data_IF_735137195568
#
_entry.id   IF_735137195568
#
_cell.length_a   1.000
_cell.length_b   1.000
_cell.length_c   1.000
_cell.angle_alpha   90.00
_cell.angle_beta   90.00
_cell.angle_gamma   90.00
#
_symmetry.space_group_name_H-M   'P 1'
#
loop_
_entity.id
_entity.type
_entity.pdbx_description
1 polymer ?
#
# COMPACT_ATOMS: atom_id res chain seq x y z
N UNK A 1 -4.60 13.88 5.31
CA UNK A 1 -3.98 14.26 3.95
C UNK A 1 -3.59 13.19 2.96
N UNK A 2 -3.96 11.88 2.89
CA UNK A 2 -4.11 11.20 1.70
C UNK A 2 -5.22 11.36 0.93
N UNK A 3 -6.25 11.48 1.15
CA UNK A 3 -7.63 12.03 0.42
C UNK A 3 -7.68 13.41 -0.39
N UNK A 4 -6.41 14.21 0.55
CA UNK A 4 -6.16 15.12 -0.47
C UNK A 4 -4.63 15.11 -1.67
N UNK A 5 -4.11 14.43 -1.05
CA UNK A 5 -2.73 14.12 -2.14
C UNK A 5 -3.93 13.18 -3.37
N UNK A 6 -4.48 11.97 -3.38
CA UNK A 6 -5.52 11.52 -4.10
C UNK A 6 -6.17 12.24 -4.86
N UNK A 7 -6.98 13.12 -4.24
CA UNK A 7 -7.18 14.06 -5.66
C UNK A 7 -6.89 15.16 -5.99
N UNK A 8 -5.46 15.63 -5.58
CA UNK A 8 -4.23 16.25 -6.36
C UNK A 8 -4.05 15.29 -7.80
N UNK A 9 -4.15 13.83 -7.67
CA UNK A 9 -3.54 13.06 -8.56
C UNK A 9 -2.62 12.33 -8.45
N UNK A 10 -2.18 11.93 -7.11
CA UNK A 10 -1.71 10.97 -6.51
C UNK A 10 -1.79 9.51 -6.85
N UNK A 11 -1.05 8.67 -7.70
CA UNK A 11 -1.56 7.47 -8.60
C UNK A 11 -0.69 6.38 -7.60
N UNK A 12 0.74 6.76 -7.12
CA UNK A 12 1.20 5.59 -6.23
C UNK A 12 1.86 6.30 -5.30
N UNK A 13 1.87 5.23 -4.15
CA UNK A 13 2.09 5.68 -2.46
C UNK A 13 3.43 4.65 -2.70
N UNK A 14 4.44 4.96 -2.11
CA UNK A 14 5.78 4.75 -1.97
C UNK A 14 5.91 4.37 -0.37
N UNK A 15 6.33 3.42 0.05
CA UNK A 15 6.65 2.57 1.47
C UNK A 15 8.03 2.47 1.02
N UNK A 16 8.89 3.25 2.22
CA UNK A 16 10.33 2.93 1.92
C UNK A 16 10.66 2.25 3.40
N UNK A 17 10.86 0.56 3.30
CA UNK A 17 11.33 0.28 4.48
C UNK A 17 12.96 -0.21 5.00
N UNK A 18 13.49 0.74 4.32
CA UNK A 18 14.29 1.37 5.29
C UNK A 18 14.43 1.75 6.83
N UNK A 19 13.19 2.80 6.94
CA UNK A 19 13.05 3.28 7.70
C UNK A 19 11.15 3.24 8.37
N UNK A 20 11.21 3.21 9.87
CA UNK A 20 10.14 2.64 10.14
C UNK A 20 9.85 1.56 11.19
N UNK A 21 8.64 1.63 11.76
CA UNK A 21 8.48 0.21 12.23
C UNK A 21 7.34 -0.69 11.80
N UNK A 22 7.31 -1.60 12.13
CA UNK A 22 6.04 -2.56 10.73
C UNK A 22 4.84 -1.67 11.42
N UNK A 23 4.54 -1.66 12.26
CA UNK A 23 2.82 -0.89 12.66
C UNK A 23 2.45 0.09 12.31
N UNK A 24 4.05 1.13 12.17
CA UNK A 24 3.84 2.55 11.22
C UNK A 24 3.23 2.51 9.79
N UNK A 25 4.24 1.59 9.42
CA UNK A 25 3.67 0.94 7.71
C UNK A 25 2.29 0.25 7.58
N UNK A 26 1.53 -0.30 8.53
CA UNK A 26 0.61 -1.21 8.35
C UNK A 26 -0.38 0.07 8.49
N UNK A 27 -0.49 0.90 9.87
CA UNK A 27 -1.36 2.39 9.96
C UNK A 27 -1.20 3.21 8.80
N UNK A 28 -0.21 3.14 7.82
CA UNK A 28 -0.02 4.02 6.83
C UNK A 28 -0.93 3.46 5.44
N UNK A 29 -0.74 2.18 5.59
CA UNK A 29 -1.66 1.29 4.55
C UNK A 29 -3.37 1.44 4.70
N UNK A 30 -3.50 1.26 6.21
CA UNK A 30 -4.61 1.48 6.91
C UNK A 30 -5.48 2.61 6.29
N UNK A 31 -4.75 3.71 6.66
CA UNK A 31 -5.12 5.04 6.59
C UNK A 31 -5.50 5.45 4.47
N UNK A 32 -4.44 4.61 3.95
CA UNK A 32 -4.46 4.80 2.87
C UNK A 32 -5.74 4.52 1.97
N UNK A 33 -6.22 3.18 2.39
CA UNK A 33 -7.37 2.00 2.29
C UNK A 33 -8.36 2.85 2.60
N UNK A 34 -8.47 3.92 4.02
CA UNK A 34 -9.94 4.41 4.12
C UNK A 34 -10.01 5.63 2.79
N UNK A 35 -8.91 6.05 2.74
CA UNK A 35 -8.67 7.16 2.09
C UNK A 35 -8.89 6.74 0.52
N UNK A 36 -8.50 6.02 0.13
CA UNK A 36 -9.00 5.11 -1.37
C UNK A 36 -10.62 4.92 -1.23
N UNK A 37 -11.01 4.66 -0.55
CA UNK A 37 -12.70 3.98 -0.25
C UNK A 37 -13.52 5.59 -0.24
N UNK A 38 -12.53 6.50 0.45
CA UNK A 38 -13.32 7.60 0.56
C UNK A 38 -13.90 9.03 -0.72
N UNK A 39 -12.15 8.22 -1.49
CA UNK A 39 -12.23 9.21 -2.53
C UNK A 39 -12.90 8.37 -3.99
N UNK A 40 -13.30 7.53 -3.88
CA UNK A 40 -13.25 6.35 -4.97
C UNK A 40 -12.21 6.17 -5.65
N UNK A 41 -10.49 6.78 -5.59
CA UNK A 41 -9.59 7.06 -6.38
C UNK A 41 -8.52 5.95 -6.27
N UNK A 42 -8.38 4.88 -6.89
CA UNK A 42 -7.55 3.80 -7.02
C UNK A 42 -5.77 4.65 -7.12
N UNK A 43 -5.18 4.15 -6.03
CA UNK A 43 -3.74 4.38 -6.05
C UNK A 43 -3.12 2.84 -5.70
N UNK A 44 -1.94 2.95 -6.35
CA UNK A 44 -1.24 1.90 -6.55
C UNK A 44 -0.15 1.94 -5.32
N UNK A 45 0.53 0.64 -4.51
CA UNK A 45 1.61 0.51 -3.38
C UNK A 45 2.51 0.29 -4.33
N UNK A 46 3.41 1.14 -3.93
CA UNK A 46 4.78 0.42 -4.28
C UNK A 46 6.12 0.12 -2.92
N UNK A 47 6.65 -0.64 -2.96
CA UNK A 47 7.52 -1.08 -1.91
C UNK A 47 8.74 -1.53 -1.89
N UNK A 48 9.65 -0.36 -1.42
CA UNK A 48 10.48 -0.21 -1.58
C UNK A 48 11.67 -0.69 -0.16
N UNK A 49 12.24 -1.98 -0.66
CA UNK A 49 13.07 -2.90 0.54
C UNK A 49 14.13 -2.75 0.54
N UNK A 50 14.90 -2.64 1.64
CA UNK A 50 16.16 -2.52 1.73
C UNK A 50 16.35 -3.45 1.70
N UNK A 51 17.43 -4.19 0.72
CA UNK A 51 17.86 -5.60 0.36
C UNK A 51 18.13 -6.64 1.36
N UNK A 52 18.40 -5.72 2.78
CA UNK A 52 18.92 -6.73 3.97
C UNK A 52 18.21 -7.71 4.42
N UNK A 53 16.99 -8.04 4.13
CA UNK A 53 16.06 -9.07 5.44
C UNK A 53 14.95 -9.13 4.38
N UNK A 54 14.48 -10.52 3.71
CA UNK A 54 13.50 -10.77 2.88
C UNK A 54 12.33 -11.57 4.24
N UNK A 55 12.84 -11.30 5.68
CA UNK A 55 12.08 -11.93 6.42
C UNK A 55 10.98 -11.07 7.34
N UNK A 56 10.55 -10.18 6.44
CA UNK A 56 9.06 -8.81 7.09
C UNK A 56 7.87 -9.68 6.56
N UNK A 57 7.05 -10.54 7.29
CA UNK A 57 5.76 -10.72 7.40
C UNK A 57 4.80 -9.82 6.12
N UNK A 58 4.97 -8.96 6.82
CA UNK A 58 4.27 -7.26 6.13
C UNK A 58 4.56 -7.25 4.58
N UNK A 59 5.87 -7.44 4.17
CA UNK A 59 6.03 -7.57 2.85
C UNK A 59 5.70 -8.74 2.26
N UNK A 60 5.61 -10.00 2.77
CA UNK A 60 5.10 -11.30 1.96
C UNK A 60 3.34 -10.62 2.20
N UNK A 61 2.54 -9.95 2.66
CA UNK A 61 1.45 -10.13 3.03
C UNK A 61 1.03 -9.14 2.58
N UNK A 62 1.21 -7.80 1.80
CA UNK A 62 1.30 -7.32 0.75
C UNK A 62 1.57 -7.47 -0.31
N UNK A 63 2.71 -8.50 -1.04
CA UNK A 63 3.12 -9.21 -2.34
C UNK A 63 1.89 -9.99 -2.31
N UNK A 64 1.37 -10.71 -1.68
CA UNK A 64 0.28 -11.90 -1.79
C UNK A 64 -1.24 -11.37 -1.81
N UNK A 65 -1.19 -9.95 -0.53
CA UNK A 65 -2.32 -9.23 -0.80
C UNK A 65 -2.54 -8.59 -2.41
N UNK A 66 -1.33 -8.18 -3.22
CA UNK A 66 -1.42 -7.41 -4.21
C UNK A 66 -2.17 -8.79 -5.39
N UNK A 67 -0.97 -10.30 -5.22
CA UNK A 67 -1.39 -11.33 -5.99
C UNK A 67 -3.14 -11.56 -5.96
N UNK A 68 -3.62 -11.75 -4.50
CA UNK A 68 -4.51 -12.06 -4.13
C UNK A 68 -5.78 -10.65 -4.82
N UNK A 69 -5.74 -9.68 -4.68
CA UNK A 69 -6.34 -8.89 -5.26
C UNK A 69 -6.28 -8.45 -6.72
N UNK A 70 -5.70 -8.80 -7.60
CA UNK A 70 -5.90 -9.34 -9.19
C UNK A 70 -6.48 -10.49 -9.35
N UNK A 71 -6.67 -11.49 -8.52
CA UNK A 71 -7.83 -12.49 -8.70
C UNK A 71 -9.04 -12.01 -8.30
N UNK A 72 -9.06 -11.22 -7.31
CA UNK A 72 -10.72 -10.22 -7.46
C UNK A 72 -11.22 -9.72 -8.28
N UNK A 73 -10.30 -8.94 -9.26
CA UNK A 73 -10.80 -7.97 -10.57
C UNK A 73 -11.19 -8.78 -11.78
N UNK A 74 -11.10 -9.80 -11.81
CA UNK A 74 -11.56 -10.95 -13.01
C UNK A 74 -12.67 -10.87 -12.89
N UNK A 75 -14.01 -10.00 -12.36
CA UNK A 75 -14.83 -10.44 -13.00
C UNK A 75 -15.52 -8.80 -12.12
N UNK A 76 -16.19 -8.03 -13.62
CA UNK A 76 -16.43 -7.04 -13.64
C UNK A 76 -15.71 -5.81 -13.71
#
# INVERSE_FOLDING_TARGET
MLEKLLRAGMNVARFNFSHGTHEYHQETIDNLRIAMQNTQILCAVMLDTKASFFSDDLIFSILVGFLVYKKKWDYF
#
